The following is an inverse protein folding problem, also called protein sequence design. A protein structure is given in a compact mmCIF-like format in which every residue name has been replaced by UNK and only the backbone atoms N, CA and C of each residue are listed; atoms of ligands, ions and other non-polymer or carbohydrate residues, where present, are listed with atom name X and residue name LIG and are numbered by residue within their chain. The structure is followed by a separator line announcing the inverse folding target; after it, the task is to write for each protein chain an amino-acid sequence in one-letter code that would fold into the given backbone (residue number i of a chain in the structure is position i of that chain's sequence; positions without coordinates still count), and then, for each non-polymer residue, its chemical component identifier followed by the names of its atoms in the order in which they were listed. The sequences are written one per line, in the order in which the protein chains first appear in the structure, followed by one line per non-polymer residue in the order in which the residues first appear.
data_IF_512586149653
#
_entry.id   IF_512586149653
#
_cell.length_a   1.000
_cell.length_b   1.000
_cell.length_c   1.000
_cell.angle_alpha   90.00
_cell.angle_beta   90.00
_cell.angle_gamma   90.00
#
_symmetry.space_group_name_H-M   'P 1'
#
loop_
_entity.id
_entity.type
_entity.pdbx_description
1 polymer ?
#
# COMPACT_ATOMS: atom_id res chain seq x y z
N UNK A 1 60.57 30.88 18.93
CA UNK A 1 61.29 29.85 17.85
C UNK A 1 60.55 29.63 16.67
N UNK A 2 60.18 30.05 15.51
CA UNK A 2 58.82 30.07 14.82
C UNK A 2 59.85 29.04 13.90
N UNK A 3 59.05 27.79 13.50
CA UNK A 3 59.55 26.64 12.58
C UNK A 3 58.28 26.98 10.95
N UNK A 4 59.70 27.66 10.80
CA UNK A 4 59.37 28.31 9.03
C UNK A 4 59.74 26.65 8.48
N UNK A 5 58.49 25.89 8.14
CA UNK A 5 58.03 24.66 6.98
C UNK A 5 57.62 25.32 5.69
N UNK A 6 58.89 24.80 5.25
CA UNK A 6 58.69 25.01 3.40
C UNK A 6 57.76 23.81 3.18
N UNK A 7 56.34 24.05 3.46
CA UNK A 7 55.40 23.37 2.96
C UNK A 7 55.42 23.00 1.32
N UNK A 8 56.12 22.34 0.80
CA UNK A 8 55.72 21.81 -1.00
C UNK A 8 54.78 21.85 -1.14
N UNK A 9 54.28 22.29 -2.31
CA UNK A 9 53.00 22.06 -2.88
C UNK A 9 52.32 20.89 -2.95
N UNK A 10 52.97 20.08 -3.20
CA UNK A 10 52.81 18.44 -3.32
C UNK A 10 51.96 17.58 -2.19
N UNK A 11 52.50 18.71 -0.75
CA UNK A 11 51.58 18.47 0.30
C UNK A 11 50.48 19.32 0.67
N UNK A 12 50.54 20.11 -0.23
CA UNK A 12 49.06 21.01 -0.29
C UNK A 12 47.80 20.01 -0.87
N UNK A 13 48.40 19.69 -2.23
CA UNK A 13 47.73 19.26 -3.04
C UNK A 13 46.84 17.31 -2.34
N UNK A 14 48.30 16.80 -1.23
CA UNK A 14 47.95 15.56 -0.97
C UNK A 14 46.97 15.68 0.11
N UNK A 15 47.23 17.24 0.65
CA UNK A 15 45.60 17.39 2.10
C UNK A 15 44.81 17.38 1.11
N UNK A 16 44.02 18.73 0.61
CA UNK A 16 43.41 18.66 -0.27
C UNK A 16 42.26 17.21 -1.18
N UNK A 17 43.64 16.88 -1.62
CA UNK A 17 42.98 15.62 -2.00
C UNK A 17 42.43 14.32 -0.83
N UNK A 18 42.99 14.63 0.34
CA UNK A 18 42.53 13.54 1.51
C UNK A 18 41.14 14.32 2.11
N UNK A 19 41.07 15.48 2.15
CA UNK A 19 39.70 16.12 2.46
C UNK A 19 38.80 15.59 1.52
N UNK A 20 38.85 15.84 0.58
CA UNK A 20 37.89 15.67 -0.53
C UNK A 20 37.26 14.10 -0.85
N UNK A 21 38.30 13.05 -0.30
CA UNK A 21 37.95 11.81 -0.05
C UNK A 21 37.05 11.76 1.24
N UNK A 22 37.52 12.10 2.58
CA UNK A 22 37.05 12.36 3.89
C UNK A 22 35.77 12.81 3.37
N UNK A 23 35.42 14.04 3.14
CA UNK A 23 34.39 14.30 2.46
C UNK A 23 33.16 13.68 1.82
N UNK A 24 33.63 12.79 0.79
CA UNK A 24 32.83 11.83 -0.14
C UNK A 24 32.34 10.74 0.65
N UNK A 25 33.31 10.59 1.44
CA UNK A 25 33.10 9.42 2.35
C UNK A 25 31.92 9.32 3.45
N UNK A 26 31.74 10.54 4.05
CA UNK A 26 31.20 10.97 4.90
C UNK A 26 29.60 11.20 4.45
N UNK A 27 29.24 11.93 3.42
CA UNK A 27 27.91 12.59 2.28
C UNK A 27 27.33 10.72 1.90
N UNK A 28 28.47 10.17 1.39
CA UNK A 28 27.78 8.37 1.23
C UNK A 28 27.17 7.78 2.34
N UNK A 29 27.84 7.88 3.51
CA UNK A 29 27.45 7.02 5.12
C UNK A 29 25.34 8.32 5.35
N UNK A 30 25.61 8.97 5.26
CA UNK A 30 24.49 9.44 5.29
C UNK A 30 23.09 9.04 4.42
N UNK A 31 23.87 9.02 3.00
CA UNK A 31 23.01 8.46 2.32
C UNK A 31 22.66 7.42 2.23
N UNK A 32 23.07 6.44 2.29
CA UNK A 32 23.38 4.89 3.00
C UNK A 32 22.18 4.62 3.79
N UNK A 33 22.40 5.02 5.08
CA UNK A 33 21.45 5.31 6.33
C UNK A 33 20.44 5.57 5.59
N UNK A 34 19.85 6.51 5.05
CA UNK A 34 18.32 7.41 4.34
C UNK A 34 17.73 6.28 3.34
N UNK A 35 18.55 5.57 2.62
CA UNK A 35 18.63 4.19 1.71
C UNK A 35 18.00 3.67 2.71
N UNK A 36 18.83 2.83 3.37
CA UNK A 36 18.19 1.55 3.84
C UNK A 36 17.51 1.68 4.85
N UNK A 37 17.13 3.15 5.19
CA UNK A 37 15.63 3.12 5.94
C UNK A 37 14.77 3.38 5.41
N UNK A 38 14.81 3.72 4.03
CA UNK A 38 13.60 3.82 3.08
C UNK A 38 13.37 2.32 2.18
N UNK A 39 14.27 1.86 2.09
CA UNK A 39 13.80 0.53 1.79
C UNK A 39 13.12 -0.81 2.94
N UNK A 40 13.78 -0.37 4.36
CA UNK A 40 12.59 -1.24 5.70
C UNK A 40 11.29 -0.45 5.77
N UNK A 41 10.86 0.74 5.43
CA UNK A 41 10.28 1.51 5.29
C UNK A 41 8.73 0.61 4.27
N UNK A 42 9.59 0.52 2.77
CA UNK A 42 9.18 -0.16 1.96
C UNK A 42 8.98 -1.82 1.81
N UNK A 43 9.84 -2.10 2.63
CA UNK A 43 9.21 -3.68 2.74
C UNK A 43 8.31 -3.95 4.30
N UNK A 44 8.09 -2.85 4.70
CA UNK A 44 7.16 -2.88 5.52
C UNK A 44 5.15 -2.66 5.30
N UNK A 45 5.85 -1.74 4.18
CA UNK A 45 4.51 -1.61 3.50
C UNK A 45 4.36 -2.94 2.55
N UNK A 46 5.19 -3.05 1.96
CA UNK A 46 5.01 -4.47 1.12
C UNK A 46 4.69 -5.60 1.68
N UNK A 47 4.91 -5.76 2.85
CA UNK A 47 4.00 -7.16 3.50
C UNK A 47 2.99 -6.70 3.87
N UNK A 48 2.73 -5.33 4.56
CA UNK A 48 1.22 -4.68 4.77
C UNK A 48 0.36 -5.28 4.02
N UNK A 49 0.64 -4.73 2.62
CA UNK A 49 -0.19 -4.61 1.38
C UNK A 49 -0.28 -6.30 0.87
N UNK A 50 0.81 -7.35 0.69
CA UNK A 50 0.37 -8.86 0.72
C UNK A 50 -0.51 -9.31 1.61
N UNK A 51 -0.46 -8.92 2.91
CA UNK A 51 -1.27 -9.36 3.88
C UNK A 51 -2.75 -9.17 4.03
N UNK A 52 -2.66 -7.71 3.29
CA UNK A 52 -4.22 -7.71 3.00
C UNK A 52 -4.95 -7.73 2.26
N UNK A 53 -4.02 -8.35 1.19
CA UNK A 53 -4.27 -8.67 -0.34
C UNK A 53 -4.71 -10.03 -0.26
N UNK A 54 -4.25 -10.89 1.07
CA UNK A 54 -4.20 -12.00 1.32
C UNK A 54 -5.85 -12.82 1.96
N UNK A 55 -5.92 -11.36 2.61
CA UNK A 55 -7.16 -10.96 3.72
C UNK A 55 -8.04 -10.65 2.69
N UNK A 56 -8.46 -10.11 1.55
CA UNK A 56 -9.49 -9.79 0.55
C UNK A 56 -9.57 -11.31 -0.06
N UNK A 57 -8.67 -11.87 -0.81
CA UNK A 57 -8.51 -12.89 -1.00
C UNK A 57 -9.91 -13.99 -0.34
N UNK A 58 -9.30 -14.19 1.10
CA UNK A 58 -10.39 -14.81 1.50
C UNK A 58 -11.58 -14.56 1.53
N UNK A 59 -11.90 -13.38 1.90
CA UNK A 59 -13.10 -12.77 1.89
C UNK A 59 -13.42 -13.27 0.73
N UNK A 60 -13.08 -12.21 -0.51
CA UNK A 60 -13.45 -13.08 -1.71
C UNK A 60 -14.26 -14.44 -1.94
N UNK A 61 -13.28 -15.40 -1.49
CA UNK A 61 -13.20 -16.64 -1.47
C UNK A 61 -15.05 -17.26 -1.04
N UNK A 62 -14.89 -16.32 0.29
CA UNK A 62 -16.22 -16.48 1.12
C UNK A 62 -17.45 -16.05 0.49
N UNK A 63 -17.16 -15.42 -0.12
CA UNK A 63 -18.56 -14.94 -1.33
C UNK A 63 -18.56 -15.22 -2.58
N UNK A 64 -17.89 -15.73 -3.00
CA UNK A 64 -17.54 -16.51 -4.27
C UNK A 64 -18.07 -18.06 -4.00
N UNK A 65 -18.58 -18.63 -2.37
CA UNK A 65 -19.64 -19.23 -2.17
C UNK A 65 -20.99 -20.03 -3.33
N UNK A 66 -21.09 -20.84 -3.57
CA UNK A 66 -22.31 -21.13 -4.37
C UNK A 66 -23.41 -20.23 -3.47
N UNK A 67 -23.58 -20.73 -2.34
CA UNK A 67 -24.62 -20.45 -1.39
C UNK A 67 -24.86 -18.68 -1.34
N UNK A 68 -23.91 -18.00 -1.27
CA UNK A 68 -23.74 -16.19 -1.54
C UNK A 68 -24.12 -15.82 -3.14
N UNK A 69 -23.34 -16.76 -3.71
CA UNK A 69 -24.26 -16.24 -5.21
C UNK A 69 -25.18 -16.52 -5.66
N UNK A 70 -25.46 -17.67 -5.01
CA UNK A 70 -27.42 -18.27 -4.90
C UNK A 70 -28.59 -16.55 -4.26
N UNK A 71 -27.77 -16.91 -3.36
CA UNK A 71 -28.40 -15.32 -2.38
C UNK A 71 -28.47 -14.16 -3.38
N UNK A 72 -27.45 -13.97 -4.06
CA UNK A 72 -27.39 -12.27 -4.89
C UNK A 72 -28.08 -12.83 -5.92
N UNK A 73 -27.93 -13.76 -6.59
CA UNK A 73 -28.87 -14.13 -7.98
C UNK A 73 -30.19 -14.01 -7.39
N UNK A 74 -30.13 -14.69 -6.12
CA UNK A 74 -32.08 -14.51 -6.27
C UNK A 74 -32.31 -13.28 -5.64
N UNK A 75 -31.96 -12.86 -4.62
CA UNK A 75 -32.16 -11.18 -5.20
C UNK A 75 -32.48 -10.00 -5.87
N UNK A 76 -31.44 -10.33 -6.53
CA UNK A 76 -30.93 -9.60 -8.51
C UNK A 76 -32.79 -10.38 -9.09
N UNK A 77 -32.82 -11.19 -9.03
CA UNK A 77 -34.36 -12.06 -9.70
C UNK A 77 -35.25 -12.43 -8.87
N UNK A 78 -35.54 -11.57 -7.78
CA UNK A 78 -36.24 -11.82 -7.02
C UNK A 78 -37.15 -13.21 -7.03
N UNK A 79 -36.44 -13.89 -6.51
CA UNK A 79 -36.76 -15.42 -6.69
C UNK A 79 -36.66 -16.00 -5.03
N UNK A 80 -36.98 -16.81 -4.21
CA UNK A 80 -37.43 -17.45 -3.00
C UNK A 80 -37.09 -18.70 -3.30
N UNK A 81 -36.76 -19.50 -1.59
CA UNK A 81 -36.40 -20.95 -1.43
C UNK A 81 -37.77 -21.60 -1.39
N UNK A 82 -37.64 -22.72 -1.63
CA UNK A 82 -38.95 -23.14 -1.27
C UNK A 82 -39.70 -23.73 0.47
N UNK A 83 -40.65 -22.84 0.48
CA UNK A 83 -41.05 -22.36 2.02
C UNK A 83 -40.45 -21.17 2.54
N UNK A 84 -39.83 -20.12 1.69
CA UNK A 84 -40.05 -18.78 2.12
C UNK A 84 -41.03 -18.04 1.22
N UNK A 85 -41.85 -16.88 2.06
CA UNK A 85 -42.50 -15.82 1.32
C UNK A 85 -41.77 -14.27 1.12
N UNK A 86 -41.77 -14.00 0.08
CA UNK A 86 -42.00 -12.23 -0.27
C UNK A 86 -42.81 -11.60 0.46
N UNK A 87 -42.00 -11.07 1.31
CA UNK A 87 -43.12 -10.03 2.28
C UNK A 87 -42.93 -8.06 1.69
N UNK A 88 -43.86 -8.77 0.40
CA UNK A 88 -44.00 -6.93 -0.17
C UNK A 88 -44.48 -5.95 0.81
N UNK A 89 -44.12 -5.20 1.80
CA UNK A 89 -44.42 -3.78 2.40
C UNK A 89 -45.79 -3.21 1.38
N UNK A 90 -46.90 -2.99 2.55
CA UNK A 90 -48.39 -2.20 1.50
C UNK A 90 -47.44 -1.10 1.08
N UNK A 91 -46.21 -0.07 1.31
CA UNK A 91 -46.35 1.43 0.87
C UNK A 91 -45.87 1.18 -0.96
N UNK A 92 -45.23 -0.33 -0.99
CA UNK A 92 -45.02 -0.42 -2.24
C UNK A 92 -46.22 -0.70 -3.36
N UNK A 93 -46.94 -1.42 -2.82
CA UNK A 93 -48.17 -1.67 -3.70
C UNK A 93 -48.77 -0.08 -4.47
N UNK A 94 -48.84 0.74 -3.32
CA UNK A 94 -49.44 2.18 -4.08
C UNK A 94 -48.92 2.71 -5.46
N UNK A 95 -47.46 2.51 -5.11
CA UNK A 95 -46.10 3.53 -6.53
C UNK A 95 -46.55 2.81 -7.82
N UNK A 96 -47.51 1.57 -7.86
CA UNK A 96 -47.51 1.11 -9.56
C UNK A 96 -49.13 1.30 -10.21
N UNK A 97 -49.89 1.46 -8.78
CA UNK A 97 -51.04 1.89 -9.41
C UNK A 97 -51.68 3.09 -9.46
N UNK A 98 -50.58 4.40 -9.62
CA UNK A 98 -50.66 5.71 -9.62
C UNK A 98 -49.85 6.18 -10.84
N UNK A 99 -49.48 5.07 -11.94
CA UNK A 99 -49.06 5.44 -13.04
C UNK A 99 -49.34 4.64 -14.28
N UNK A 100 -50.41 4.45 -14.31
CA UNK A 100 -50.94 4.08 -15.74
C UNK A 100 -52.17 5.19 -16.15
N UNK A 101 -52.23 5.85 -17.60
CA UNK A 101 -52.97 7.01 -17.81
C UNK A 101 -54.61 6.66 -17.94
#
# INVERSE_FOLDING_TARGET
MSIKRKIKIRHILFLCFLIYVISTVILQQFKISDLTRQETELEVQKKAAIEQREELKKEISLLHTDGYIERIARDELGLVKPGEYIIKSAKSYNKEATNSP
#
